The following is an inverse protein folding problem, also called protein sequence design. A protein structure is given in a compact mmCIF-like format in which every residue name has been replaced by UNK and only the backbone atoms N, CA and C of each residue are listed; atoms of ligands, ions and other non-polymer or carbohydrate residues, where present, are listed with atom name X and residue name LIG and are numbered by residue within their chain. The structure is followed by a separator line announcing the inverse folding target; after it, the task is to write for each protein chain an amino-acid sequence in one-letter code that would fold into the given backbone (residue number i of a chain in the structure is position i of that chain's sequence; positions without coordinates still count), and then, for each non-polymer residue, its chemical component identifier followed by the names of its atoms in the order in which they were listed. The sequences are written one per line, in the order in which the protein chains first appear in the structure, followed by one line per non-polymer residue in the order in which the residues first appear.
data_IF_353976225408
#
_entry.id   IF_353976225408
#
_cell.length_a   1.000
_cell.length_b   1.000
_cell.length_c   1.000
_cell.angle_alpha   90.00
_cell.angle_beta   90.00
_cell.angle_gamma   90.00
#
_symmetry.space_group_name_H-M   'P 1'
#
loop_
_entity.id
_entity.type
_entity.pdbx_description
1 polymer ?
#
# COMPACT_ATOMS: atom_id res chain seq x y z
N UNK A 1 20.46 11.59 -49.12
CA UNK A 1 19.52 10.46 -49.72
C UNK A 1 19.48 9.04 -49.80
N UNK A 2 19.00 7.83 -49.60
CA UNK A 2 19.76 6.48 -50.11
C UNK A 2 19.89 6.82 -51.28
N UNK A 3 20.28 7.25 -52.20
CA UNK A 3 20.58 7.33 -53.64
C UNK A 3 22.18 8.07 -53.52
N UNK A 4 21.72 8.56 -52.37
CA UNK A 4 23.36 9.56 -52.35
C UNK A 4 24.38 8.53 -51.21
N UNK A 5 23.66 7.79 -50.77
CA UNK A 5 24.66 7.08 -49.64
C UNK A 5 24.98 5.94 -50.62
N UNK A 6 24.37 5.51 -51.96
CA UNK A 6 24.11 4.62 -52.84
C UNK A 6 25.51 4.83 -54.06
N UNK A 7 25.38 6.21 -54.04
CA UNK A 7 26.63 6.63 -54.81
C UNK A 7 27.96 7.13 -54.27
N UNK A 8 27.95 7.53 -53.05
CA UNK A 8 28.69 7.58 -51.77
C UNK A 8 30.05 6.78 -52.14
N UNK A 9 31.63 7.11 -51.53
CA UNK A 9 32.52 6.03 -51.98
C UNK A 9 32.65 5.42 -50.41
N UNK A 10 33.00 4.12 -50.81
CA UNK A 10 32.98 3.14 -49.98
C UNK A 10 31.51 2.42 -49.46
N UNK A 11 30.18 2.40 -50.53
CA UNK A 11 29.25 2.18 -49.99
C UNK A 11 29.15 0.68 -50.95
N UNK A 12 29.85 0.59 -51.58
CA UNK A 12 29.34 -0.69 -52.24
C UNK A 12 28.35 -0.72 -53.76
N UNK A 13 27.47 0.23 -53.37
CA UNK A 13 27.21 0.66 -54.85
C UNK A 13 27.73 1.62 -55.99
N UNK A 14 28.97 2.11 -55.43
CA UNK A 14 29.15 2.79 -56.50
C UNK A 14 29.58 2.93 -58.01
N UNK A 15 29.50 3.31 -59.06
CA UNK A 15 29.53 3.72 -60.22
C UNK A 15 30.42 2.43 -60.41
N UNK A 16 30.64 1.11 -60.77
CA UNK A 16 31.21 0.34 -61.93
C UNK A 16 31.22 -1.11 -60.38
N UNK A 17 30.45 -0.72 -59.88
CA UNK A 17 30.18 -2.03 -58.61
C UNK A 17 29.34 -3.11 -59.01
N UNK A 18 28.59 -3.15 -60.02
CA UNK A 18 27.70 -3.88 -60.85
C UNK A 18 26.54 -3.84 -59.86
N UNK A 19 26.27 -2.97 -58.97
CA UNK A 19 25.06 -3.16 -58.05
C UNK A 19 24.48 -1.89 -57.77
N UNK A 20 25.22 -0.91 -58.89
CA UNK A 20 24.66 0.83 -58.92
C UNK A 20 23.40 0.84 -59.50
N UNK A 21 22.67 2.18 -58.71
CA UNK A 21 21.29 2.19 -59.20
C UNK A 21 21.25 2.38 -60.69
N UNK A 22 20.13 2.00 -61.03
CA UNK A 22 19.92 1.16 -62.63
C UNK A 22 20.81 0.29 -62.76
N UNK A 23 21.13 -0.68 -62.09
CA UNK A 23 21.71 -1.95 -62.64
C UNK A 23 20.97 -2.99 -63.16
N UNK A 24 19.68 -2.73 -63.00
CA UNK A 24 18.29 -3.80 -63.16
C UNK A 24 18.54 -4.89 -61.66
N UNK A 25 19.59 -4.65 -60.92
CA UNK A 25 19.44 -5.52 -59.36
C UNK A 25 18.56 -4.93 -58.37
N UNK A 26 17.71 -3.79 -58.69
CA UNK A 26 17.00 -3.02 -57.60
C UNK A 26 17.19 -2.95 -56.40
N UNK A 27 18.43 -3.15 -56.04
CA UNK A 27 18.92 -2.50 -54.47
C UNK A 27 18.51 -1.39 -53.61
N UNK A 28 18.37 -0.40 -54.81
CA UNK A 28 17.37 0.89 -54.72
C UNK A 28 16.15 0.48 -53.86
N UNK A 29 15.67 -0.54 -54.47
CA UNK A 29 14.21 -0.23 -53.46
C UNK A 29 14.47 -1.16 -52.45
N UNK A 30 15.22 -1.85 -52.33
CA UNK A 30 15.37 -2.72 -51.04
C UNK A 30 15.58 -2.02 -50.37
N UNK A 31 16.54 -1.23 -50.24
CA UNK A 31 17.59 -0.13 -49.19
C UNK A 31 15.57 0.66 -49.05
N UNK A 32 15.09 1.35 -49.80
CA UNK A 32 14.06 2.58 -49.21
C UNK A 32 13.19 1.63 -48.54
N UNK A 33 12.91 0.02 -48.77
CA UNK A 33 12.16 -0.29 -47.94
C UNK A 33 12.54 -0.37 -46.85
N UNK A 34 13.60 -0.67 -46.34
CA UNK A 34 14.36 -1.38 -44.96
C UNK A 34 15.34 -0.68 -44.75
N UNK A 35 15.44 0.52 -45.31
CA UNK A 35 16.83 1.43 -44.52
C UNK A 35 16.28 3.11 -44.05
N UNK A 36 16.69 3.70 -43.47
CA UNK A 36 16.31 5.02 -43.25
C UNK A 36 17.56 6.13 -43.07
N UNK A 37 17.89 7.02 -44.09
CA UNK A 37 18.21 7.45 -43.52
C UNK A 37 18.50 8.93 -43.03
N UNK A 38 19.27 9.11 -41.64
CA UNK A 38 19.25 10.03 -40.83
C UNK A 38 20.23 11.43 -41.09
N UNK A 39 20.29 12.21 -41.70
CA UNK A 39 21.04 13.75 -41.89
C UNK A 39 20.52 14.73 -41.31
N UNK A 40 19.67 14.83 -40.37
CA UNK A 40 19.47 16.22 -40.05
C UNK A 40 18.32 15.88 -38.70
N UNK A 41 18.52 16.45 -37.92
CA UNK A 41 17.38 16.77 -36.65
C UNK A 41 16.12 16.73 -37.45
N UNK A 42 15.95 17.53 -38.07
CA UNK A 42 14.38 17.51 -39.29
C UNK A 42 14.39 16.08 -39.87
N UNK A 43 15.29 15.10 -40.01
CA UNK A 43 14.56 14.01 -40.19
C UNK A 43 14.53 13.11 -39.37
N UNK A 44 14.93 13.25 -38.13
CA UNK A 44 14.81 12.50 -37.07
C UNK A 44 12.90 12.59 -36.91
N UNK A 45 13.03 13.90 -36.39
CA UNK A 45 11.31 14.37 -36.53
C UNK A 45 10.31 13.34 -36.71
N UNK A 46 10.52 12.80 -38.32
CA UNK A 46 9.44 12.16 -39.23
C UNK A 46 9.75 10.72 -38.24
N UNK A 47 10.82 10.13 -37.91
CA UNK A 47 11.02 8.74 -37.26
C UNK A 47 10.83 8.59 -35.74
N UNK A 48 10.97 9.90 -34.92
CA UNK A 48 11.03 9.58 -33.37
C UNK A 48 9.41 10.84 -33.11
N UNK A 49 8.79 10.64 -32.15
CA UNK A 49 8.41 11.86 -31.70
C UNK A 49 9.18 12.74 -30.17
N UNK A 50 9.56 13.41 -31.24
CA UNK A 50 10.77 14.55 -31.01
C UNK A 50 9.64 16.20 -31.25
N UNK A 51 8.53 16.02 -31.39
CA UNK A 51 7.84 17.28 -31.88
C UNK A 51 7.89 18.49 -30.87
N UNK A 52 7.66 19.72 -30.41
CA UNK A 52 7.43 20.51 -29.41
C UNK A 52 6.76 20.07 -28.18
N UNK A 53 5.56 19.77 -28.79
CA UNK A 53 4.13 19.29 -27.77
C UNK A 53 4.79 17.62 -27.13
N UNK A 54 5.39 17.49 -27.29
CA UNK A 54 6.03 15.83 -26.92
C UNK A 54 6.27 15.31 -25.81
N UNK A 55 6.93 16.21 -25.27
CA UNK A 55 7.84 16.23 -24.01
C UNK A 55 9.04 15.59 -24.24
N UNK A 56 9.62 15.26 -24.98
CA UNK A 56 10.79 14.47 -25.94
C UNK A 56 11.23 15.60 -26.63
N UNK A 57 10.98 17.06 -26.87
CA UNK A 57 11.66 17.82 -27.76
C UNK A 57 13.18 18.07 -27.50
N UNK A 58 13.62 18.23 -28.82
CA UNK A 58 14.94 18.97 -28.87
C UNK A 58 15.73 19.40 -27.25
N UNK A 59 16.72 19.47 -27.18
CA UNK A 59 16.93 20.56 -25.67
C UNK A 59 15.69 19.95 -24.39
N UNK A 60 15.02 19.51 -24.27
CA UNK A 60 14.25 18.71 -22.87
C UNK A 60 14.78 17.97 -21.78
N UNK A 61 15.72 17.80 -22.21
CA UNK A 61 16.73 16.63 -21.45
C UNK A 61 16.43 14.91 -21.51
N UNK A 62 15.14 14.90 -22.23
CA UNK A 62 14.57 13.72 -22.16
C UNK A 62 14.36 13.22 -24.02
N UNK A 63 14.69 13.90 -24.72
CA UNK A 63 15.20 13.15 -26.36
C UNK A 63 15.82 12.56 -26.32
N UNK A 64 16.77 11.79 -25.10
CA UNK A 64 17.06 9.91 -25.70
C UNK A 64 15.96 9.10 -25.22
N UNK A 65 14.77 9.34 -24.86
CA UNK A 65 13.68 8.55 -24.13
C UNK A 65 12.93 8.93 -25.87
N UNK A 66 12.61 9.55 -26.75
CA UNK A 66 11.90 9.59 -28.06
C UNK A 66 11.17 8.42 -28.09
N UNK A 67 9.75 7.53 -28.09
CA UNK A 67 9.27 6.79 -28.77
C UNK A 67 9.20 7.22 -30.20
N UNK A 68 10.07 5.63 -31.01
CA UNK A 68 9.59 5.78 -32.51
C UNK A 68 8.04 5.80 -32.57
N UNK A 69 7.56 6.60 -33.88
CA UNK A 69 6.69 6.69 -34.73
C UNK A 69 6.37 5.49 -35.38
N UNK A 70 5.03 4.11 -35.85
CA UNK A 70 4.34 4.05 -36.18
C UNK A 70 4.12 4.30 -37.92
N UNK A 71 3.64 6.31 -37.74
CA UNK A 71 3.46 6.20 -38.82
C UNK A 71 3.96 5.59 -40.85
N UNK A 72 3.53 5.93 -41.64
CA UNK A 72 3.37 5.92 -42.79
C UNK A 72 4.79 6.72 -43.58
N UNK A 73 5.85 6.11 -43.48
CA UNK A 73 7.12 6.63 -43.78
C UNK A 73 8.09 6.08 -43.29
N UNK A 74 7.88 5.24 -41.70
CA UNK A 74 9.13 4.55 -41.30
C UNK A 74 8.82 3.34 -41.19
N UNK A 75 9.18 2.88 -42.46
CA UNK A 75 9.58 1.45 -42.83
C UNK A 75 10.10 0.30 -42.24
N UNK A 76 10.95 1.29 -40.54
CA UNK A 76 11.22 0.14 -39.45
C UNK A 76 10.21 0.59 -38.41
N UNK A 77 9.38 0.85 -38.36
CA UNK A 77 8.65 0.84 -37.47
C UNK A 77 8.16 0.01 -36.61
N UNK A 78 8.09 0.13 -35.16
CA UNK A 78 7.90 -0.73 -34.54
C UNK A 78 6.57 -1.46 -34.57
N UNK A 79 6.62 -2.56 -34.46
CA UNK A 79 5.24 -3.58 -33.98
C UNK A 79 5.09 -4.05 -33.50
N UNK A 80 3.88 -3.97 -32.41
CA UNK A 80 3.35 -5.15 -31.61
C UNK A 80 3.67 -6.50 -31.88
N UNK A 81 4.24 -6.77 -30.86
CA UNK A 81 4.99 -8.12 -30.41
C UNK A 81 3.87 -9.32 -29.83
N UNK A 82 3.62 -10.46 -30.00
CA UNK A 82 2.91 -11.36 -29.86
C UNK A 82 2.40 -11.38 -28.28
N UNK A 83 1.26 -10.91 -27.60
CA UNK A 83 1.10 -10.70 -26.44
C UNK A 83 1.43 -11.40 -25.39
N UNK A 84 1.88 -11.58 -23.80
CA UNK A 84 2.37 -11.70 -23.17
C UNK A 84 3.30 -13.05 -23.19
N UNK A 85 3.23 -14.14 -22.46
CA UNK A 85 4.32 -15.25 -22.44
C UNK A 85 4.75 -15.62 -24.01
N UNK A 86 4.30 -15.52 -24.84
CA UNK A 86 4.16 -15.84 -25.83
C UNK A 86 5.50 -16.18 -26.86
N UNK A 87 6.08 -15.26 -26.42
CA UNK A 87 7.96 -14.31 -27.28
C UNK A 87 8.17 -14.76 -25.63
N UNK A 88 9.41 -14.88 -26.55
CA UNK A 88 10.87 -14.91 -25.05
C UNK A 88 11.28 -14.05 -24.23
N UNK A 89 10.95 -12.95 -25.03
CA UNK A 89 11.14 -11.69 -24.16
C UNK A 89 10.07 -11.39 -23.14
N UNK A 90 9.22 -11.58 -24.03
CA UNK A 90 7.15 -11.48 -23.32
C UNK A 90 7.45 -12.41 -21.84
N UNK A 91 8.05 -13.78 -22.14
CA UNK A 91 8.04 -14.60 -20.84
C UNK A 91 8.69 -14.23 -19.71
N UNK A 92 10.28 -13.78 -19.83
CA UNK A 92 10.96 -13.23 -19.49
C UNK A 92 10.91 -11.99 -18.59
N UNK A 93 9.95 -10.87 -19.26
CA UNK A 93 9.46 -9.72 -18.51
C UNK A 93 8.02 -10.11 -18.17
N UNK A 94 7.13 -11.06 -18.35
CA UNK A 94 6.42 -11.76 -17.14
C UNK A 94 6.72 -12.41 -15.91
N UNK A 95 8.12 -12.96 -15.87
CA UNK A 95 8.17 -13.05 -14.72
C UNK A 95 9.05 -12.33 -13.99
N UNK A 96 10.11 -11.08 -14.49
CA UNK A 96 9.83 -9.75 -13.68
C UNK A 96 8.65 -9.29 -12.85
N UNK A 97 7.66 -9.05 -13.53
CA UNK A 97 6.39 -8.69 -13.12
C UNK A 97 6.35 -9.85 -12.02
N UNK A 98 5.98 -10.79 -12.33
CA UNK A 98 5.68 -12.25 -11.30
C UNK A 98 6.55 -11.96 -9.70
N UNK A 99 7.87 -11.60 -9.73
CA UNK A 99 8.48 -11.69 -8.74
C UNK A 99 8.58 -10.34 -8.12
N UNK A 100 7.88 -9.15 -8.64
CA UNK A 100 7.23 -7.82 -8.41
C UNK A 100 6.68 -7.97 -7.27
N UNK A 101 5.70 -8.50 -8.26
CA UNK A 101 3.96 -9.05 -7.56
C UNK A 101 4.13 -9.45 -6.52
N UNK A 102 4.57 -10.75 -6.62
CA UNK A 102 4.99 -11.66 -4.95
C UNK A 102 5.46 -10.59 -3.97
N UNK A 103 6.36 -10.36 -4.28
CA UNK A 103 7.18 -8.96 -3.51
C UNK A 103 6.25 -7.83 -2.99
N UNK A 104 5.48 -7.39 -3.61
CA UNK A 104 4.54 -6.61 -3.10
C UNK A 104 3.07 -7.11 -2.48
N UNK A 105 3.21 -8.56 -2.47
CA UNK A 105 2.43 -9.23 -1.40
C UNK A 105 2.68 -9.45 -0.31
N UNK A 106 4.11 -10.21 -0.38
CA UNK A 106 4.83 -10.19 1.41
C UNK A 106 5.16 -9.17 1.85
N UNK A 107 5.23 -8.05 1.17
CA UNK A 107 5.26 -6.84 1.96
C UNK A 107 3.87 -6.36 3.03
N UNK A 108 2.53 -6.62 2.21
CA UNK A 108 1.57 -6.10 2.62
C UNK A 108 1.37 -7.13 3.84
N UNK A 109 1.84 -8.83 3.60
CA UNK A 109 1.89 -10.25 4.62
C UNK A 109 2.56 -9.68 5.52
N UNK A 110 3.40 -9.17 5.91
CA UNK A 110 4.65 -8.61 6.56
C UNK A 110 3.55 -7.40 7.34
N UNK A 111 3.21 -6.14 6.92
CA UNK A 111 2.85 -5.40 7.58
C UNK A 111 1.26 -6.15 8.32
N UNK A 112 0.84 -6.74 7.80
CA UNK A 112 -0.20 -7.76 8.35
C UNK A 112 -0.31 -7.68 9.29
N UNK A 113 1.23 -8.89 9.69
CA UNK A 113 1.63 -9.86 10.58
C UNK A 113 2.09 -8.58 11.79
N UNK A 114 2.62 -7.70 11.14
CA UNK A 114 3.41 -6.76 12.09
C UNK A 114 2.38 -6.38 13.10
N UNK A 115 1.05 -5.75 12.44
CA UNK A 115 -0.57 -5.58 13.34
C UNK A 115 -0.82 -6.40 14.18
N UNK A 116 -0.87 -7.69 13.74
CA UNK A 116 -1.40 -8.72 14.58
C UNK A 116 -0.92 -8.94 15.74
N UNK A 117 1.02 -9.21 15.64
CA UNK A 117 1.77 -9.14 16.97
C UNK A 117 1.02 -7.88 17.99
N UNK A 118 1.11 -6.62 17.52
CA UNK A 118 1.00 -5.33 18.43
C UNK A 118 -0.57 -5.45 18.55
N UNK A 119 -1.50 -6.37 18.07
CA UNK A 119 -2.66 -6.45 18.70
C UNK A 119 -2.89 -7.20 19.39
N UNK A 120 -1.97 -8.00 19.41
CA UNK A 120 -1.90 -9.70 20.37
C UNK A 120 -1.01 -9.06 21.60
N UNK A 121 -0.25 -8.47 21.73
CA UNK A 121 0.24 -7.47 23.00
C UNK A 121 -0.26 -6.95 23.44
N UNK A 122 -1.57 -6.14 23.03
CA UNK A 122 -2.46 -5.22 23.54
C UNK A 122 -3.38 -5.97 24.29
N UNK A 123 -4.13 -6.86 23.08
CA UNK A 123 -5.12 -7.45 24.03
C UNK A 123 -4.78 -8.04 25.59
N UNK A 124 -2.67 -8.39 25.61
CA UNK A 124 -2.93 -9.63 26.73
C UNK A 124 -2.71 -8.27 27.74
N UNK A 125 -1.81 -7.29 27.61
CA UNK A 125 -1.91 -6.12 28.61
C UNK A 125 -3.22 -5.75 29.01
N UNK A 126 -4.54 -5.49 27.91
CA UNK A 126 -5.64 -4.49 28.35
C UNK A 126 -6.27 -5.42 29.53
N UNK A 127 -5.97 -7.13 28.99
CA UNK A 127 -6.89 -8.65 29.78
C UNK A 127 -6.37 -8.29 31.38
N UNK A 128 -4.81 -8.20 31.42
CA UNK A 128 -4.33 -8.33 32.59
C UNK A 128 -4.94 -6.90 33.21
N UNK A 129 -4.84 -5.91 32.72
CA UNK A 129 -5.04 -4.28 33.74
C UNK A 129 -6.70 -4.36 33.81
N UNK A 130 -7.38 -4.94 32.88
CA UNK A 130 -8.82 -5.19 33.35
C UNK A 130 -9.29 -5.71 34.75
N UNK A 131 -8.56 -6.79 35.15
CA UNK A 131 -8.29 -7.94 35.70
C UNK A 131 -8.29 -7.01 37.00
N UNK A 132 -6.80 -6.43 36.83
CA UNK A 132 -6.63 -5.45 38.73
C UNK A 132 -7.47 -4.64 38.31
N UNK A 133 -7.73 -3.56 37.73
CA UNK A 133 -8.68 -2.49 37.45
C UNK A 133 -10.11 -3.05 38.29
N UNK A 134 -10.80 -4.15 38.03
CA UNK A 134 -11.74 -4.56 38.79
C UNK A 134 -11.65 -4.77 40.21
N UNK A 135 -10.45 -5.78 40.22
CA UNK A 135 -10.40 -6.03 41.88
C UNK A 135 -9.84 -5.00 42.63
N UNK A 136 -9.41 -3.54 41.99
CA UNK A 136 -9.23 -2.65 42.69
C UNK A 136 -10.95 -1.76 43.19
N UNK A 137 -11.24 -1.70 41.74
CA UNK A 137 -13.34 -1.51 42.08
C UNK A 137 -13.29 -2.03 43.01
N UNK A 138 -13.61 -3.35 42.88
CA UNK A 138 -14.30 -4.20 44.12
C UNK A 138 -13.99 -3.91 45.20
N UNK A 139 -12.77 -3.72 45.43
CA UNK A 139 -12.03 -3.41 47.21
C UNK A 139 -12.96 -2.08 47.62
N UNK A 140 -12.72 -1.16 46.79
CA UNK A 140 -13.51 0.42 47.10
C UNK A 140 -15.29 0.32 47.34
N UNK A 141 -15.83 -0.57 46.14
CA UNK A 141 -16.93 -0.30 45.88
C UNK A 141 -17.96 -1.41 46.73
N UNK A 142 -17.38 -2.76 46.87
CA UNK A 142 -18.07 -4.15 47.54
C UNK A 142 -17.76 -3.76 48.83
N UNK A 143 -18.73 -4.08 50.06
CA UNK A 143 -19.05 -4.23 51.17
C UNK A 143 -18.62 -5.54 51.67
N UNK A 144 -17.65 -5.72 52.29
CA UNK A 144 -17.46 -6.86 53.38
C UNK A 144 -18.52 -7.54 54.34
N UNK A 145 -19.30 -8.18 53.32
CA UNK A 145 -21.16 -8.83 54.06
C UNK A 145 -20.55 -9.66 55.46
N UNK A 146 -19.13 -10.27 55.81
CA UNK A 146 -18.54 -10.09 57.07
C UNK A 146 -18.91 -9.34 58.42
N UNK A 147 -18.70 -8.15 57.93
CA UNK A 147 -18.41 -6.74 58.53
C UNK A 147 -20.04 -5.92 58.76
N UNK A 148 -20.20 -6.04 57.80
CA UNK A 148 -21.55 -5.08 57.57
C UNK A 148 -22.93 -6.41 58.11
N UNK A 149 -23.03 -7.62 57.82
CA UNK A 149 -23.41 -8.47 58.76
C UNK A 149 -23.83 -8.71 60.39
N UNK A 150 -21.86 -8.37 60.73
CA UNK A 150 -21.79 -8.12 62.47
C UNK A 150 -22.42 -6.94 62.79
N UNK A 151 -21.84 -5.60 62.00
CA UNK A 151 -22.43 -4.12 62.03
C UNK A 151 -24.23 -4.10 62.32
N UNK A 152 -25.34 -5.03 61.08
CA UNK A 152 -26.31 -5.12 61.08
C UNK A 152 -26.61 -5.84 62.18
N UNK A 153 -26.83 -7.03 62.88
CA UNK A 153 -26.76 -7.76 63.82
C UNK A 153 -26.37 -6.91 65.81
N UNK A 154 -25.25 -6.62 65.65
CA UNK A 154 -25.21 -5.15 66.62
C UNK A 154 -26.39 -4.48 66.58
N UNK A 155 -26.33 -3.21 65.42
CA UNK A 155 -27.58 -2.59 65.61
C UNK A 155 -29.30 -2.94 65.85
N UNK A 156 -29.13 -4.30 65.24
CA UNK A 156 -30.09 -4.62 65.93
C UNK A 156 -30.95 -5.38 66.98
N UNK A 157 -29.87 -5.45 67.68
CA UNK A 157 -29.95 -6.24 69.10
C UNK A 157 -29.73 -4.81 69.76
N UNK A 158 -29.07 -3.71 69.54
CA UNK A 158 -28.98 -2.41 70.43
C UNK A 158 -30.45 -1.60 70.23
N UNK A 159 -31.10 -1.99 68.40
CA UNK A 159 -32.19 -1.19 68.59
C UNK A 159 -33.36 -2.28 69.68
N UNK A 160 -33.42 -3.20 69.83
CA UNK A 160 -34.76 -3.75 70.88
C UNK A 160 -34.06 -3.38 72.08
N UNK A 161 -32.53 -3.68 72.56
CA UNK A 161 -32.68 -3.64 73.64
C UNK A 161 -32.43 -1.82 74.18
N UNK A 162 -32.98 -0.85 73.41
CA UNK A 162 -33.07 0.36 73.33
C UNK A 162 -34.34 0.48 73.40
N UNK A 163 -35.15 -0.41 72.75
CA UNK A 163 -37.02 -0.26 73.00
C UNK A 163 -37.30 -0.89 74.30
N UNK A 164 -36.12 -1.85 75.04
CA UNK A 164 -36.40 -2.34 76.28
C UNK A 164 -35.83 -1.52 77.40
N UNK A 165 -34.81 -0.70 77.17
CA UNK A 165 -34.48 0.19 77.87
C UNK A 165 -35.66 1.52 78.51
N UNK A 166 -36.25 1.70 76.81
CA UNK A 166 -36.97 3.17 76.96
C UNK A 166 -38.19 2.53 77.97
N UNK A 167 -38.91 1.43 77.80
CA UNK A 167 -40.30 0.64 78.16
C UNK A 167 -39.86 0.57 79.67
N UNK A 168 -38.72 -0.15 80.13
CA UNK A 168 -38.49 0.37 81.24
C UNK A 168 -38.32 1.18 82.03
N UNK A 169 -37.47 3.02 81.43
CA UNK A 169 -37.19 3.84 81.90
C UNK A 169 -39.21 4.84 82.14
N UNK A 170 -39.89 4.54 81.39
CA UNK A 170 -41.13 4.94 81.34
C UNK A 170 -42.02 4.06 82.71
N UNK A 171 -41.63 2.87 82.70
CA UNK A 171 -42.26 2.06 83.84
C UNK A 171 -41.53 2.73 84.98
N UNK A 172 -40.15 2.97 85.29
CA UNK A 172 -39.70 3.71 86.46
C UNK A 172 -40.43 4.82 87.08
N UNK A 173 -40.63 5.65 86.12
CA UNK A 173 -41.14 7.09 86.01
C UNK A 173 -42.64 7.19 86.65
N UNK A 174 -43.39 5.84 86.12
CA UNK A 174 -44.82 5.42 86.67
C UNK A 174 -44.59 5.11 88.14
N UNK A 175 -43.10 4.24 88.29
CA UNK A 175 -43.51 3.67 89.76
C UNK A 175 -42.90 5.14 90.90
N UNK A 176 -42.56 5.89 90.63
CA UNK A 176 -42.38 7.18 91.07
C UNK A 176 -43.41 8.02 91.30
N UNK A 177 -44.22 8.23 90.44
CA UNK A 177 -45.56 9.01 90.81
C UNK A 177 -46.66 7.98 91.40
N UNK A 178 -46.33 7.05 91.98
CA UNK A 178 -46.97 6.25 92.91
C UNK A 178 -46.55 6.25 93.79
N UNK A 179 -45.17 6.57 93.82
CA UNK A 179 -44.58 6.93 95.93
C UNK A 179 -44.62 8.43 96.10
N UNK A 180 -45.40 9.23 95.12
CA UNK A 180 -45.77 10.66 95.35
C UNK A 180 -47.35 10.47 95.69
N UNK A 181 -48.05 9.86 95.75
CA UNK A 181 -49.35 9.69 96.27
C UNK A 181 -49.53 8.95 97.79
#
# INVERSE_FOLDING_TARGET
SIADYMSAEGSGFSAGSGYSVGSGKNYSATLTANAIAISSVSTISKIYNVSTGSGFSSQSGLSQFATMKTSAGNSLGAKDETAGVTTLKGAMAVMDIAETATTNLDQIRADIGSVQNQLQVTINNITVTQVNVKAAESTIRDVDFAAESANFSKYNILAQSGSYAMSQANAVQQNVLKLLQ
#
